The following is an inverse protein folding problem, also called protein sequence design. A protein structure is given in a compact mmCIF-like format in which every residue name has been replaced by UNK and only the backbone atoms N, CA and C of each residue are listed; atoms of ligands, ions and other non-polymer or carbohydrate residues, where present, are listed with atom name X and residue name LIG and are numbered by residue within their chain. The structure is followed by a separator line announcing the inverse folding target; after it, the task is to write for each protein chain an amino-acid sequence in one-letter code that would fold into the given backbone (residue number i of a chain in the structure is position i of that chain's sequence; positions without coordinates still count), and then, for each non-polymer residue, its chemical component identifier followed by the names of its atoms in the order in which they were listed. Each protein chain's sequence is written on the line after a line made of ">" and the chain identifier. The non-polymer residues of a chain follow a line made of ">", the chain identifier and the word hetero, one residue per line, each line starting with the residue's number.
data_IF_108531859596
#
_entry.id   IF_108531859596
#
_cell.length_a   1.000
_cell.length_b   1.000
_cell.length_c   1.000
_cell.angle_alpha   90.00
_cell.angle_beta   90.00
_cell.angle_gamma   90.00
#
_symmetry.space_group_name_H-M   'P 1'
#
loop_
_entity.id
_entity.type
_entity.pdbx_description
1 polymer ?
#
# COMPACT_ATOMS: atom_id res chain seq x y z
N UNK A 1 17.24 -13.96 29.78
CA UNK A 1 16.86 -13.34 28.57
C UNK A 1 18.08 -14.24 27.57
N UNK A 2 18.98 -14.33 27.35
CA UNK A 2 19.71 -15.38 26.45
C UNK A 2 19.45 -16.31 26.27
N UNK A 3 18.24 -17.41 27.48
CA UNK A 3 17.82 -17.97 27.44
C UNK A 3 16.52 -18.44 26.36
N UNK A 4 15.51 -17.67 26.90
CA UNK A 4 14.22 -17.51 25.75
C UNK A 4 14.57 -17.34 23.99
N UNK A 5 16.15 -16.29 24.00
CA UNK A 5 16.09 -15.84 22.47
C UNK A 5 16.68 -17.48 21.74
N UNK A 6 17.00 -17.79 22.28
CA UNK A 6 17.52 -19.56 21.89
C UNK A 6 16.38 -20.08 21.75
N UNK A 7 15.86 -20.34 22.50
CA UNK A 7 14.48 -21.57 23.13
C UNK A 7 13.67 -20.62 21.92
N UNK A 8 13.22 -19.58 20.87
CA UNK A 8 12.50 -18.99 19.85
C UNK A 8 13.17 -18.64 18.70
N UNK A 9 14.43 -19.12 18.51
CA UNK A 9 15.29 -19.76 17.81
C UNK A 9 15.23 -20.93 16.82
N UNK A 10 15.05 -21.48 17.95
CA UNK A 10 14.62 -23.11 17.53
C UNK A 10 13.18 -24.06 17.06
N UNK A 11 13.07 -22.89 17.40
CA UNK A 11 10.95 -22.59 16.74
C UNK A 11 10.82 -22.29 14.96
N UNK A 12 10.29 -23.35 14.31
CA UNK A 12 9.45 -22.87 12.80
C UNK A 12 8.92 -22.06 13.11
N UNK A 13 8.48 -21.00 12.28
CA UNK A 13 7.61 -19.82 11.55
C UNK A 13 6.29 -20.57 12.20
N UNK A 14 5.50 -21.23 11.77
CA UNK A 14 4.57 -21.99 12.25
C UNK A 14 4.17 -21.96 13.66
N UNK A 15 5.30 -22.96 14.43
CA UNK A 15 5.57 -23.14 15.76
C UNK A 15 5.39 -21.53 16.62
N UNK A 16 6.17 -20.91 15.95
CA UNK A 16 6.01 -19.19 16.58
C UNK A 16 4.73 -18.57 16.58
N UNK A 17 4.12 -18.93 15.39
CA UNK A 17 2.59 -18.50 15.50
C UNK A 17 1.58 -19.15 16.42
N UNK A 18 1.97 -20.18 16.48
CA UNK A 18 1.21 -21.03 17.29
C UNK A 18 1.27 -20.41 18.79
N UNK A 19 2.41 -20.47 19.42
CA UNK A 19 2.71 -19.74 20.47
C UNK A 19 2.67 -18.26 20.56
N UNK A 20 2.09 -17.46 19.48
CA UNK A 20 1.62 -16.71 19.55
C UNK A 20 -0.18 -16.09 19.81
N UNK A 21 -0.30 -17.26 19.25
CA UNK A 21 -1.70 -17.06 19.25
C UNK A 21 -2.33 -17.76 20.58
N UNK A 22 -1.75 -18.76 21.35
CA UNK A 22 -2.10 -19.56 22.98
C UNK A 22 -2.06 -18.24 23.47
N UNK A 23 -0.67 -17.37 23.57
CA UNK A 23 -0.30 -16.49 24.44
C UNK A 23 -1.66 -14.88 24.08
N UNK A 24 -2.33 -14.96 22.97
CA UNK A 24 -3.12 -14.30 22.63
C UNK A 24 -4.34 -13.65 23.68
N UNK A 25 -4.19 -14.66 24.32
CA UNK A 25 -5.23 -15.23 25.39
C UNK A 25 -4.98 -13.82 27.49
N UNK A 26 -3.81 -13.68 26.76
CA UNK A 26 -3.00 -13.06 28.03
C UNK A 26 -2.92 -11.31 27.39
N UNK A 27 -3.58 -10.25 27.92
CA UNK A 27 -3.85 -8.96 27.94
C UNK A 27 -2.90 -8.46 27.53
N UNK A 28 -1.58 -9.07 28.40
CA UNK A 28 0.11 -7.92 28.64
C UNK A 28 0.77 -8.92 27.30
N UNK A 29 0.58 -9.60 27.13
CA UNK A 29 0.92 -10.01 25.29
C UNK A 29 0.44 -10.02 24.17
N UNK A 30 -0.62 -9.54 24.46
CA UNK A 30 -1.61 -8.71 22.97
C UNK A 30 -0.93 -7.59 23.11
N UNK A 31 -0.90 -6.85 24.16
CA UNK A 31 -0.31 -4.93 24.43
C UNK A 31 0.75 -5.05 23.81
N UNK A 32 2.03 -6.19 23.92
CA UNK A 32 3.42 -6.34 23.29
C UNK A 32 3.27 -5.92 22.01
N UNK A 33 2.28 -7.25 21.39
CA UNK A 33 2.20 -7.50 20.26
C UNK A 33 1.63 -6.32 19.25
N UNK A 34 0.39 -5.52 19.79
CA UNK A 34 0.09 -4.36 19.08
C UNK A 34 1.12 -3.18 19.14
N UNK A 35 2.12 -2.61 20.04
CA UNK A 35 2.82 -2.44 20.23
C UNK A 35 4.27 -2.48 19.12
N UNK A 36 4.73 -3.49 19.17
CA UNK A 36 5.09 -4.16 17.70
C UNK A 36 5.11 -3.55 16.57
N UNK A 37 3.56 -3.79 16.27
CA UNK A 37 2.56 -3.95 14.98
C UNK A 37 2.79 -2.20 14.76
N UNK A 38 2.07 -1.33 15.94
CA UNK A 38 2.08 0.00 15.81
C UNK A 38 3.28 0.61 15.72
N UNK A 39 4.76 0.02 15.59
CA UNK A 39 5.84 1.00 15.62
C UNK A 39 6.22 0.36 13.36
N UNK A 40 6.12 -0.64 13.09
CA UNK A 40 5.84 -1.64 11.98
C UNK A 40 4.83 -0.10 10.79
N UNK A 41 3.80 0.15 11.77
CA UNK A 41 2.99 1.03 10.98
C UNK A 41 3.27 2.44 10.73
N UNK A 42 4.66 2.91 11.76
CA UNK A 42 5.11 4.21 11.66
C UNK A 42 5.74 4.52 10.08
N UNK A 43 5.33 5.64 9.68
CA UNK A 43 6.23 6.31 7.93
C UNK A 43 6.44 7.61 8.39
N UNK A 44 6.88 8.29 7.44
CA UNK A 44 6.97 9.61 6.94
C UNK A 44 6.04 9.97 5.45
N UNK A 45 5.68 11.36 5.02
CA UNK A 45 5.37 11.00 4.14
C UNK A 45 6.62 10.83 2.51
N UNK A 46 8.10 11.15 3.04
CA UNK A 46 9.16 10.78 2.37
C UNK A 46 8.91 9.02 2.25
N UNK A 47 9.06 8.42 3.22
CA UNK A 47 8.68 6.81 2.69
C UNK A 47 7.80 6.16 1.82
N UNK A 48 6.58 7.05 1.92
CA UNK A 48 5.41 6.88 1.24
C UNK A 48 5.72 7.11 -0.13
N UNK A 49 6.49 8.14 -0.40
CA UNK A 49 6.89 8.56 -1.72
C UNK A 49 7.68 7.88 -2.67
N UNK A 50 8.87 7.44 -1.78
CA UNK A 50 9.88 6.71 -2.01
C UNK A 50 9.15 5.07 -2.76
N UNK A 51 8.28 4.88 -1.85
CA UNK A 51 7.42 3.08 -2.10
C UNK A 51 6.54 3.82 -2.95
N UNK A 52 5.73 4.57 -3.19
CA UNK A 52 4.87 4.75 -4.73
C UNK A 52 5.69 4.72 -5.71
N UNK A 53 7.27 5.45 -5.67
CA UNK A 53 7.97 5.74 -7.01
C UNK A 53 8.59 4.05 -7.61
N UNK A 54 8.30 2.88 -6.23
CA UNK A 54 9.19 2.01 -6.53
C UNK A 54 8.20 1.30 -7.24
N UNK A 55 6.18 1.14 -6.44
CA UNK A 55 5.49 0.63 -6.94
C UNK A 55 4.91 1.29 -8.50
N UNK A 56 5.39 2.52 -9.09
CA UNK A 56 5.03 2.81 -10.40
C UNK A 56 6.16 2.04 -11.26
N UNK A 57 7.43 2.07 -10.80
CA UNK A 57 8.56 1.68 -12.04
C UNK A 57 8.29 0.30 -12.01
N UNK A 58 7.57 -0.36 -10.76
CA UNK A 58 7.11 -1.77 -11.17
C UNK A 58 5.87 -2.51 -12.18
N UNK A 59 4.93 -1.55 -12.30
CA UNK A 59 4.25 -1.31 -12.98
C UNK A 59 4.37 -0.88 -14.34
N UNK A 60 5.47 0.42 -14.65
CA UNK A 60 5.81 0.39 -15.63
C UNK A 60 6.91 -0.89 -16.66
N UNK A 61 7.35 -1.50 -15.44
CA UNK A 61 7.94 -2.64 -16.30
C UNK A 61 7.22 -3.94 -16.70
N UNK A 62 6.16 -3.64 -16.14
CA UNK A 62 4.91 -4.59 -16.65
C UNK A 62 4.08 -4.40 -17.74
N UNK A 63 3.98 -2.89 -17.97
CA UNK A 63 3.49 -2.12 -19.52
C UNK A 63 4.96 -2.72 -20.34
N UNK A 64 5.99 -2.40 -20.50
CA UNK A 64 6.95 -2.59 -21.08
C UNK A 64 6.87 -4.16 -21.52
N UNK A 65 6.63 -5.08 -20.64
CA UNK A 65 6.85 -6.77 -20.73
C UNK A 65 5.57 -7.03 -21.56
N UNK A 66 4.63 -6.56 -21.77
CA UNK A 66 3.50 -6.43 -22.37
C UNK A 66 3.52 -5.62 -23.65
N UNK A 67 4.19 -4.69 -23.74
CA UNK A 67 4.45 -3.96 -25.24
C UNK A 67 5.45 -4.74 -26.01
N UNK A 68 6.34 -5.89 -25.08
CA UNK A 68 7.13 -6.30 -25.89
C UNK A 68 6.19 -7.83 -26.72
N UNK A 69 5.45 -8.09 -26.17
CA UNK A 69 4.91 -9.07 -26.67
C UNK A 69 3.61 -8.57 -27.89
N UNK A 70 3.28 -7.60 -27.74
CA UNK A 70 2.35 -7.26 -29.07
C UNK A 70 3.28 -6.28 -29.87
N UNK A 71 2.57 -6.18 -31.18
CA UNK A 71 2.74 -5.12 -32.36
C UNK A 71 2.08 -4.09 -32.03
N UNK A 72 1.36 -3.47 -31.02
CA UNK A 72 0.41 -2.49 -30.78
C UNK A 72 1.70 -1.31 -30.12
N UNK A 73 0.89 0.12 -30.14
CA UNK A 73 1.17 1.10 -29.32
C UNK A 73 0.60 0.83 -27.88
N UNK A 74 1.67 1.77 -27.45
CA UNK A 74 1.18 1.70 -25.72
C UNK A 74 -0.10 2.27 -25.14
N UNK A 75 -0.48 3.46 -25.73
CA UNK A 75 -1.78 3.82 -26.02
C UNK A 75 -2.93 2.69 -26.24
N UNK A 76 -2.67 2.12 -27.11
CA UNK A 76 -3.95 0.89 -27.41
C UNK A 76 -3.89 -0.18 -26.45
N UNK A 77 -2.67 -1.00 -25.83
CA UNK A 77 -2.81 -2.05 -25.27
C UNK A 77 -3.12 -1.43 -23.92
N UNK A 78 -2.78 -0.27 -23.53
CA UNK A 78 -3.21 0.88 -22.08
C UNK A 78 -3.80 1.93 -22.30
N UNK A 79 -5.28 1.52 -23.05
CA UNK A 79 -6.16 2.74 -22.89
C UNK A 79 -6.16 3.68 -21.75
N UNK A 80 -6.25 4.96 -21.42
CA UNK A 80 -6.46 5.50 -20.02
C UNK A 80 -7.63 4.73 -19.13
N UNK A 81 -8.64 4.12 -19.53
CA UNK A 81 -9.41 3.20 -18.15
C UNK A 81 -8.67 1.86 -18.27
N UNK A 82 -7.77 1.66 -18.92
CA UNK A 82 -7.02 0.74 -18.31
C UNK A 82 -5.80 1.39 -17.38
N UNK A 83 -5.31 1.69 -17.92
CA UNK A 83 -4.23 2.44 -17.26
C UNK A 83 -4.52 2.54 -15.96
N UNK A 84 -5.22 3.48 -15.88
CA UNK A 84 -6.36 4.21 -14.66
C UNK A 84 -6.34 2.81 -13.70
N UNK A 85 -7.31 1.52 -14.57
CA UNK A 85 -7.30 0.05 -13.08
C UNK A 85 -5.58 -0.31 -13.22
N UNK A 86 -4.39 -0.34 -13.52
CA UNK A 86 -3.80 -1.15 -13.26
C UNK A 86 -3.03 0.28 -12.22
N UNK A 87 -3.36 1.42 -12.18
CA UNK A 87 -2.42 2.50 -11.51
C UNK A 87 -3.51 1.90 -9.84
N UNK A 88 -4.87 2.03 -10.29
CA UNK A 88 -5.88 1.60 -8.32
C UNK A 88 -5.60 0.31 -8.20
N UNK A 89 -5.05 -0.87 -9.07
CA UNK A 89 -4.55 -2.12 -8.38
C UNK A 89 -2.98 -2.23 -7.83
N UNK A 90 -2.56 -1.01 -8.27
CA UNK A 90 -0.81 -1.07 -7.67
C UNK A 90 -0.96 -0.54 -6.51
N UNK A 91 -2.08 0.78 -6.23
CA UNK A 91 -2.03 1.54 -5.45
C UNK A 91 -2.76 0.60 -4.19
N UNK A 92 -3.90 0.08 -4.35
CA UNK A 92 -4.49 -1.36 -3.28
C UNK A 92 -3.22 -2.36 -3.06
N UNK A 93 -2.80 -3.01 -3.80
CA UNK A 93 -2.03 -4.07 -3.73
C UNK A 93 -0.80 -2.87 -2.65
N UNK A 94 -0.12 -1.93 -3.08
CA UNK A 94 0.98 -1.67 -2.18
C UNK A 94 0.92 -1.00 -0.79
N UNK A 95 -0.49 -0.64 -0.29
CA UNK A 95 -1.01 0.56 0.71
C UNK A 95 -2.57 0.14 1.37
N UNK A 96 -3.14 -0.95 0.87
CA UNK A 96 -4.50 -1.32 1.37
C UNK A 96 -4.46 -2.00 2.83
N UNK A 97 -3.96 -3.52 2.51
CA UNK A 97 -3.69 -4.03 4.03
C UNK A 97 -2.74 -2.76 5.48
N UNK A 98 -2.11 -2.03 4.97
CA UNK A 98 -1.26 -1.07 5.74
C UNK A 98 -2.42 -0.54 6.54
N UNK A 99 -3.34 0.59 5.38
CA UNK A 99 -4.22 1.36 5.92
C UNK A 99 -5.40 1.09 6.44
N UNK A 100 -5.92 -0.52 6.16
CA UNK A 100 -6.70 -1.61 7.07
C UNK A 100 -6.13 -1.19 8.57
N UNK A 101 -5.21 -2.17 8.39
CA UNK A 101 -4.40 -2.38 9.84
C UNK A 101 -4.43 -1.34 10.40
N UNK A 102 -4.29 -0.28 10.24
CA UNK A 102 -4.47 1.31 11.19
C UNK A 102 -6.13 1.31 11.53
N UNK A 103 -6.92 1.52 10.55
CA UNK A 103 -8.17 1.29 10.55
C UNK A 103 -8.25 0.34 11.80
N UNK A 104 -8.33 -0.97 11.96
CA UNK A 104 -8.77 -2.33 12.58
C UNK A 104 -8.01 -1.69 13.88
N UNK A 105 -6.90 -0.84 14.12
CA UNK A 105 -6.21 -0.90 15.61
C UNK A 105 -6.58 0.59 15.96
N UNK A 106 -7.90 1.12 15.31
CA UNK A 106 -8.04 2.71 16.02
C UNK A 106 -7.16 3.69 15.92
N UNK A 107 -6.57 3.37 15.10
CA UNK A 107 -5.18 4.70 14.22
C UNK A 107 -5.91 5.24 13.20
N UNK A 108 -7.43 5.70 13.60
CA UNK A 108 -7.93 6.22 12.41
C UNK A 108 -7.26 7.98 11.85
N UNK A 109 -6.28 8.20 13.23
CA UNK A 109 -5.49 9.58 12.11
C UNK A 109 -4.82 9.66 11.70
N UNK A 110 -3.86 8.34 12.19
CA UNK A 110 -2.82 8.37 11.38
C UNK A 110 -2.93 7.60 9.79
N UNK A 111 -3.99 6.25 9.90
CA UNK A 111 -4.58 5.93 8.48
C UNK A 111 -5.15 7.28 7.64
N UNK A 112 -5.53 7.94 7.78
CA UNK A 112 -6.04 9.23 7.43
C UNK A 112 -5.27 10.00 6.82
N UNK A 113 -3.97 10.01 7.83
CA UNK A 113 -2.26 10.62 7.06
C UNK A 113 -2.14 9.77 6.29
N UNK A 114 -1.93 8.71 6.40
CA UNK A 114 -1.25 7.77 5.49
C UNK A 114 -1.91 7.71 4.35
N UNK A 115 -3.20 7.50 3.60
CA UNK A 115 -3.71 7.84 2.64
C UNK A 115 -4.10 9.13 2.03
N UNK A 116 -3.96 10.14 2.71
CA UNK A 116 -3.38 11.44 2.32
C UNK A 116 -1.87 11.46 1.58
N UNK A 117 -1.01 10.83 2.44
CA UNK A 117 0.54 10.74 2.22
C UNK A 117 0.58 9.92 1.03
N UNK A 118 -0.29 8.91 0.49
CA UNK A 118 -0.30 8.47 -0.63
C UNK A 118 -1.21 8.84 -2.03
N UNK A 119 -1.87 9.95 -1.57
CA UNK A 119 -2.83 11.02 -2.54
C UNK A 119 -1.30 11.59 -3.14
N UNK A 120 -0.65 12.39 -2.29
CA UNK A 120 0.10 13.42 -2.58
C UNK A 120 1.11 12.55 -3.18
N UNK A 121 1.55 11.72 -3.09
CA UNK A 121 2.99 11.17 -3.66
C UNK A 121 2.31 10.73 -5.29
N UNK A 122 0.87 10.56 -5.51
CA UNK A 122 0.78 9.96 -7.03
C UNK A 122 1.00 11.28 -7.28
N UNK A 123 0.26 12.73 -6.52
CA UNK A 123 0.15 13.99 -7.15
C UNK A 123 1.47 14.41 -7.89
N UNK A 124 2.65 14.05 -6.92
CA UNK A 124 3.88 14.41 -6.77
C UNK A 124 4.67 13.36 -8.47
N UNK A 125 3.87 13.03 -8.72
CA UNK A 125 4.43 11.86 -10.30
C UNK A 125 3.79 12.56 -11.42
N UNK A 126 2.78 13.39 -11.35
CA UNK A 126 1.50 13.94 -12.09
C UNK A 126 2.43 14.79 -13.50
N UNK A 127 3.19 14.72 -14.61
CA UNK A 127 3.84 15.41 -15.02
C UNK A 127 5.00 14.83 -15.12
N UNK A 128 5.65 14.06 -14.32
CA UNK A 128 6.81 13.13 -14.55
C UNK A 128 6.70 11.98 -15.42
N UNK A 129 7.23 12.44 -16.92
CA UNK A 129 7.17 11.98 -17.69
C UNK A 129 7.91 10.63 -18.55
N UNK A 130 8.92 10.30 -17.10
CA UNK A 130 9.88 8.95 -16.87
C UNK A 130 8.56 7.68 -16.25
N UNK A 131 7.41 8.37 -15.74
CA UNK A 131 6.81 7.04 -15.15
C UNK A 131 5.71 6.90 -16.57
N UNK A 132 5.60 6.23 -16.64
CA UNK A 132 4.72 5.52 -18.05
C UNK A 132 3.39 5.38 -17.63
N UNK A 133 3.15 4.54 -16.67
CA UNK A 133 1.77 4.28 -15.76
C UNK A 133 1.32 6.15 -15.84
N UNK A 134 1.23 6.81 -14.63
CA UNK A 134 1.27 8.22 -15.00
C UNK A 134 0.98 9.01 -16.43
N UNK A 135 1.52 8.55 -17.33
CA UNK A 135 1.56 9.36 -18.53
C UNK A 135 0.21 8.74 -19.47
N UNK A 136 -0.01 7.53 -19.27
CA UNK A 136 -1.31 6.86 -19.73
C UNK A 136 -2.65 7.01 -19.16
N UNK A 137 -2.45 7.42 -17.85
CA UNK A 137 -3.67 7.28 -16.91
C UNK A 137 -4.27 8.92 -17.41
N UNK A 138 -3.24 10.11 -18.10
CA UNK A 138 -3.51 11.14 -17.85
C UNK A 138 -4.28 12.48 -17.22
N UNK A 139 -5.26 13.00 -17.07
CA UNK A 139 -6.06 13.73 -16.35
C UNK A 139 -6.87 12.93 -15.07
N UNK A 140 -6.80 11.12 -15.78
CA UNK A 140 -7.25 10.14 -14.65
C UNK A 140 -6.49 10.06 -13.55
N UNK A 141 -5.37 10.33 -13.35
CA UNK A 141 -3.85 9.88 -12.27
C UNK A 141 -4.56 10.95 -11.32
N UNK A 142 -4.75 12.59 -11.39
CA UNK A 142 -5.00 13.51 -10.73
C UNK A 142 -6.33 12.86 -9.83
N UNK A 143 -7.63 12.24 -10.67
CA UNK A 143 -8.92 12.35 -10.17
C UNK A 143 -9.26 11.23 -9.53
N UNK A 144 -8.15 10.05 -9.02
CA UNK A 144 -7.89 9.01 -8.70
C UNK A 144 -7.59 9.20 -7.45
N UNK A 145 -6.50 10.11 -7.20
CA UNK A 145 -5.99 10.81 -6.40
C UNK A 145 -6.80 11.59 -5.27
N UNK A 146 -7.42 12.25 -5.87
CA UNK A 146 -8.59 13.11 -5.01
C UNK A 146 -9.83 12.32 -4.48
N UNK A 147 -10.16 11.23 -5.24
CA UNK A 147 -10.96 10.25 -4.82
C UNK A 147 -10.43 9.43 -3.76
N UNK A 148 -9.37 9.18 -3.78
CA UNK A 148 -8.57 8.48 -2.45
C UNK A 148 -8.83 9.48 -1.27
N UNK A 149 -8.72 11.00 -1.20
CA UNK A 149 -8.95 11.28 -0.03
C UNK A 149 -10.28 12.08 0.38
N UNK A 150 -11.13 12.00 -0.80
CA UNK A 150 -12.61 11.86 -0.81
C UNK A 150 -13.20 11.51 0.25
N UNK A 151 -13.10 10.25 1.02
CA UNK A 151 -13.35 9.46 1.91
C UNK A 151 -12.89 9.86 3.12
N UNK A 152 -11.66 10.41 3.42
CA UNK A 152 -10.80 10.94 4.33
C UNK A 152 -11.68 10.66 5.58
N UNK A 153 -12.65 12.14 5.68
CA UNK A 153 -13.61 12.70 7.01
C UNK A 153 -14.68 11.39 6.99
N UNK A 154 -14.93 10.65 6.03
CA UNK A 154 -16.03 9.53 6.34
C UNK A 154 -15.99 8.63 7.27
N UNK A 155 -17.01 7.88 7.56
CA UNK A 155 -17.07 6.15 8.58
C UNK A 155 -16.34 5.23 8.01
N UNK A 156 -16.20 5.64 6.62
CA UNK A 156 -14.72 4.28 6.20
C UNK A 156 -13.63 5.41 4.88
N UNK A 157 -12.89 5.67 5.88
CA UNK A 157 -11.73 6.00 5.16
C UNK A 157 -10.86 5.46 4.07
N UNK A 158 -11.44 4.00 3.83
CA UNK A 158 -10.69 2.99 2.59
C UNK A 158 -11.49 3.02 2.26
N UNK A 159 -12.44 4.21 1.66
CA UNK A 159 -13.51 3.62 0.51
C UNK A 159 -13.15 4.35 -1.53
N UNK A 160 -11.80 5.00 -0.58
CA UNK A 160 -11.14 5.58 -1.76
C UNK A 160 -10.14 4.24 -2.76
N UNK A 161 -9.90 3.33 -2.06
CA UNK A 161 -9.48 2.32 -2.47
C UNK A 161 -10.21 1.52 -3.13
N UNK A 162 -10.45 1.06 -4.34
CA UNK A 162 -10.76 0.12 -5.11
C UNK A 162 -10.31 -1.15 -5.73
N UNK A 163 -10.81 -2.27 -4.80
CA UNK A 163 -10.76 -3.18 -5.58
C UNK A 163 -11.88 -3.49 -6.60
N UNK A 164 -11.24 -3.70 -8.35
CA UNK A 164 -12.01 -4.42 -8.48
C UNK A 164 -11.76 -5.61 -8.95
#
# INVERSE_FOLDING_TARGET
>A
MPELERMLDLLSEDELRAVIKESSKDDVVVSIIEGFVRRKLEFTPDDIRTETAILLSNADDYIFLEKSMFDSSLEELFPENKALALLAETVFNGFYDRAEMMVSMGMLNEARLFIRSVAEAIRHFIGDESITLIKLCGESASRFADELESFLNSDDPLGGFHKK
#
